data_IF_359948113943
#
_entry.id   IF_359948113943
#
_cell.length_a   1.000
_cell.length_b   1.000
_cell.length_c   1.000
_cell.angle_alpha   90.00
_cell.angle_beta   90.00
_cell.angle_gamma   90.00
#
_symmetry.space_group_name_H-M   'P 1'
#
loop_
_entity.id
_entity.type
_entity.pdbx_description
1 polymer ?
#
# COMPACT_ATOMS: atom_id res chain seq x y z
N UNK A 1 -3.43 -16.83 -17.62
CA UNK A 1 -2.41 -17.75 -16.90
C UNK A 1 -1.50 -17.57 -15.99
N UNK A 2 -1.35 -18.36 -14.97
CA UNK A 2 -0.72 -18.10 -14.68
C UNK A 2 -0.49 -19.13 -13.42
N UNK A 3 0.11 -19.30 -13.75
CA UNK A 3 0.87 -20.02 -13.71
C UNK A 3 1.51 -20.34 -12.16
N UNK A 4 2.36 -20.94 -11.74
CA UNK A 4 2.22 -21.76 -10.63
C UNK A 4 2.20 -21.08 -9.28
N UNK A 5 1.49 -21.82 -8.44
CA UNK A 5 0.53 -20.97 -7.15
C UNK A 5 1.97 -21.06 -6.43
N UNK A 6 2.75 -22.16 -5.98
CA UNK A 6 4.01 -22.02 -5.78
C UNK A 6 5.00 -20.91 -5.58
N UNK A 7 5.10 -19.97 -7.10
CA UNK A 7 6.42 -19.25 -7.39
C UNK A 7 5.23 -17.51 -6.86
N UNK A 8 3.94 -17.68 -6.14
CA UNK A 8 3.38 -16.58 -6.44
C UNK A 8 3.29 -16.12 -5.12
N UNK A 9 3.70 -16.90 -3.78
CA UNK A 9 3.28 -16.57 -2.43
C UNK A 9 4.27 -15.35 -2.56
N UNK A 10 4.97 -15.38 -3.10
CA UNK A 10 5.93 -13.58 -2.46
C UNK A 10 6.14 -13.27 -3.50
N UNK A 11 5.46 -12.85 -4.63
CA UNK A 11 5.24 -12.24 -6.03
C UNK A 11 4.87 -11.06 -5.69
N UNK A 12 6.13 -10.14 -6.18
CA UNK A 12 5.66 -8.70 -6.06
C UNK A 12 5.03 -8.05 -6.66
N UNK A 13 4.31 -7.27 -6.36
CA UNK A 13 2.41 -6.64 -6.87
C UNK A 13 2.02 -5.53 -6.63
N UNK A 14 1.99 -4.46 -7.21
CA UNK A 14 1.51 -3.21 -7.35
C UNK A 14 0.01 -2.81 -7.65
N UNK A 15 -0.09 -1.80 -6.65
CA UNK A 15 -1.48 -0.88 -7.29
C UNK A 15 -1.68 -0.02 -8.08
N UNK A 16 -1.70 0.02 -8.91
CA UNK A 16 -1.70 1.24 -10.25
C UNK A 16 -3.10 2.16 -10.16
N UNK A 17 -2.70 3.41 -10.30
CA UNK A 17 -4.04 4.36 -10.61
C UNK A 17 -3.75 5.23 -11.91
N UNK A 18 -4.71 5.57 -12.74
CA UNK A 18 -4.42 6.33 -13.52
C UNK A 18 -5.29 7.98 -13.60
N UNK A 19 -3.84 8.81 -13.52
CA UNK A 19 -4.49 10.21 -13.29
C UNK A 19 -4.27 11.16 -14.07
N UNK A 20 -4.97 11.24 -15.43
CA UNK A 20 -3.77 12.52 -16.05
C UNK A 20 -2.71 12.54 -16.51
N UNK A 21 -2.91 10.74 -17.42
CA UNK A 21 -1.68 10.37 -18.32
C UNK A 21 -0.82 10.07 -17.42
N UNK A 22 -0.46 10.12 -16.07
CA UNK A 22 0.13 9.41 -14.90
C UNK A 22 -0.18 8.56 -14.33
N UNK A 23 0.95 7.23 -14.24
CA UNK A 23 0.69 5.97 -13.34
C UNK A 23 1.21 5.72 -12.44
N UNK A 24 0.74 6.69 -11.40
CA UNK A 24 1.13 6.72 -9.71
C UNK A 24 0.79 4.81 -9.30
N UNK A 25 1.97 4.28 -8.07
CA UNK A 25 1.65 3.31 -8.03
C UNK A 25 2.49 2.82 -6.62
N UNK A 26 1.75 2.01 -5.86
CA UNK A 26 2.05 1.19 -4.67
C UNK A 26 2.80 -0.37 -4.97
N UNK A 27 4.07 -0.32 -4.86
CA UNK A 27 4.01 -1.42 -4.50
C UNK A 27 4.20 -2.31 -3.52
N UNK A 28 3.68 -3.69 -3.58
CA UNK A 28 3.44 -4.61 -2.37
C UNK A 28 3.80 -6.38 -2.19
N UNK A 29 4.05 -6.94 -1.35
CA UNK A 29 4.08 -8.53 -1.18
C UNK A 29 3.01 -8.37 -0.45
N UNK A 30 2.31 -9.62 -0.65
CA UNK A 30 1.38 -10.34 0.39
C UNK A 30 1.75 -12.08 1.02
N UNK A 31 1.85 -11.84 1.89
CA UNK A 31 2.20 -13.15 2.81
C UNK A 31 0.61 -13.71 2.81
N UNK A 32 1.28 -15.45 2.99
CA UNK A 32 0.29 -16.33 3.11
C UNK A 32 -0.33 -15.98 4.68
N UNK A 33 -0.03 -15.25 5.33
CA UNK A 33 -0.07 -15.02 6.75
C UNK A 33 -1.35 -14.33 7.23
N UNK A 34 -1.60 -13.71 5.20
CA UNK A 34 -2.66 -12.41 5.77
C UNK A 34 -2.40 -11.41 6.07
N UNK A 35 -0.92 -11.12 5.22
CA UNK A 35 -0.17 -9.60 6.38
C UNK A 35 0.14 -9.35 4.59
N UNK A 36 0.22 -7.55 4.39
CA UNK A 36 0.77 -7.27 3.08
C UNK A 36 1.39 -5.93 3.43
N UNK A 37 2.90 -6.36 2.95
CA UNK A 37 3.48 -5.28 2.85
C UNK A 37 3.82 -4.01 2.45
N UNK A 38 4.24 -2.99 1.98
CA UNK A 38 3.91 -2.06 1.29
C UNK A 38 4.98 -1.20 1.07
N UNK A 39 5.98 -1.89 -0.26
CA UNK A 39 7.22 -1.67 -0.14
C UNK A 39 7.80 -0.43 -0.08
N UNK A 40 6.87 0.34 -1.61
CA UNK A 40 7.55 1.18 -2.50
C UNK A 40 6.23 1.97 -2.67
N UNK A 41 6.54 3.26 -2.63
CA UNK A 41 5.52 3.72 -3.08
C UNK A 41 5.91 5.16 -4.59
N UNK A 42 5.21 5.63 -5.84
CA UNK A 42 6.10 6.22 -6.66
C UNK A 42 4.53 6.62 -6.93
N UNK A 43 5.02 8.36 -7.13
CA UNK A 43 3.63 9.34 -7.24
C UNK A 43 4.59 10.00 -8.35
N UNK A 44 4.26 10.40 -9.54
CA UNK A 44 4.99 11.37 -10.18
C UNK A 44 4.97 12.75 -9.66
N UNK A 45 5.98 13.60 -9.61
CA UNK A 45 6.21 14.81 -9.31
C UNK A 45 5.33 15.56 -9.79
N UNK A 46 4.78 15.87 -11.08
CA UNK A 46 4.06 16.46 -11.20
C UNK A 46 2.34 16.48 -10.83
N UNK A 47 2.55 15.22 -10.21
CA UNK A 47 1.24 14.84 -9.34
C UNK A 47 1.04 15.30 -8.02
N UNK A 48 2.15 15.70 -7.72
CA UNK A 48 2.46 16.25 -6.14
C UNK A 48 1.39 18.12 -5.84
N UNK A 49 1.52 17.86 -4.53
CA UNK A 49 1.01 18.85 -4.48
C UNK A 49 -0.60 19.09 -4.31
N UNK A 50 -1.21 17.80 -5.35
CA UNK A 50 -2.76 18.22 -5.14
C UNK A 50 -3.61 17.62 -4.54
N UNK A 51 -2.73 16.40 -3.54
CA UNK A 51 -3.38 15.95 -2.82
C UNK A 51 -3.80 14.56 -2.95
N UNK A 52 -3.14 13.69 -4.42
CA UNK A 52 -3.64 13.10 -5.45
C UNK A 52 -2.87 12.08 -4.04
N UNK A 53 -1.31 11.88 -3.40
CA UNK A 53 -0.90 10.94 -2.77
C UNK A 53 -1.68 10.23 -1.26
N UNK A 54 -2.30 11.46 -0.81
CA UNK A 54 -3.34 11.20 0.01
C UNK A 54 -4.47 10.10 -0.35
N UNK A 55 -5.09 10.51 -1.61
CA UNK A 55 -5.81 10.25 -2.31
C UNK A 55 -6.07 8.78 -2.26
N UNK A 56 -4.73 8.43 -2.91
CA UNK A 56 -4.07 6.75 -3.46
C UNK A 56 -3.98 5.94 -2.22
N UNK A 57 -3.52 6.59 -0.82
CA UNK A 57 -3.15 6.03 0.57
C UNK A 57 -4.60 5.42 1.21
N UNK A 58 -5.03 6.06 1.27
CA UNK A 58 -6.43 6.29 1.31
C UNK A 58 -7.41 4.95 0.70
N UNK A 59 -6.91 4.68 -0.42
CA UNK A 59 -7.80 3.80 -1.45
C UNK A 59 -7.54 2.49 -1.41
N UNK A 60 -5.75 2.77 -0.87
CA UNK A 60 -4.99 0.98 -0.99
C UNK A 60 -5.47 0.81 0.40
N UNK A 61 -5.01 1.58 1.84
CA UNK A 61 -5.79 1.06 2.83
C UNK A 61 -7.12 0.33 2.97
N UNK A 62 -8.21 1.27 2.45
CA UNK A 62 -9.21 0.43 2.39
C UNK A 62 -9.75 -0.85 1.63
N UNK A 63 -8.71 -0.61 0.72
CA UNK A 63 -9.05 -2.28 0.09
C UNK A 63 -8.07 -2.85 0.91
N UNK A 64 -7.10 -2.90 1.54
CA UNK A 64 -6.38 -3.58 2.92
C UNK A 64 -7.38 -4.28 3.94
N UNK A 65 -8.10 -3.01 4.38
CA UNK A 65 -8.97 -3.08 5.09
C UNK A 65 -10.33 -4.11 4.80
N UNK A 66 -10.83 -3.86 3.41
CA UNK A 66 -11.70 -4.87 2.87
C UNK A 66 -11.44 -6.28 2.76
N UNK A 67 -9.96 -6.71 2.35
CA UNK A 67 -10.17 -7.84 2.46
C UNK A 67 -9.50 -8.34 3.48
N UNK A 68 -9.60 -7.42 4.81
CA UNK A 68 -8.79 -8.01 6.17
C UNK A 68 -7.88 -8.41 6.25
N UNK A 69 -7.07 -7.94 5.70
CA UNK A 69 -5.16 -8.01 5.58
C UNK A 69 -4.77 -7.39 7.06
N UNK A 70 -3.46 -8.25 7.45
CA UNK A 70 -2.59 -6.88 8.19
C UNK A 70 -1.72 -5.86 7.46
N UNK A 71 -1.82 -4.84 7.61
CA UNK A 71 -0.60 -3.64 6.71
C UNK A 71 0.76 -3.66 8.09
N UNK A 72 1.79 -3.89 6.69
CA UNK A 72 3.20 -3.93 7.21
C UNK A 72 3.68 -2.44 6.52
N UNK A 73 3.42 -1.50 7.09
CA UNK A 73 4.03 -0.17 6.12
C UNK A 73 5.93 0.05 6.00
N UNK A 74 6.12 -0.46 5.34
CA UNK A 74 7.40 -0.11 4.67
C UNK A 74 7.95 1.09 4.07
N UNK A 75 7.38 1.57 3.16
CA UNK A 75 7.35 2.29 2.64
C UNK A 75 7.17 3.70 3.38
N UNK A 76 8.25 4.91 3.39
CA UNK A 76 7.82 5.88 4.31
C UNK A 76 6.43 6.77 3.77
N UNK A 77 6.00 6.91 2.64
CA UNK A 77 4.74 7.89 2.41
C UNK A 77 4.04 6.83 3.48
N UNK A 78 3.90 5.38 3.27
CA UNK A 78 2.35 4.78 3.62
C UNK A 78 1.91 5.11 5.30
N UNK A 79 3.46 5.34 5.36
CA UNK A 79 3.72 5.71 7.18
C UNK A 79 3.24 6.36 7.76
N UNK A 80 3.92 7.83 6.89
CA UNK A 80 3.55 8.86 7.03
C UNK A 80 2.27 9.44 7.21
N UNK A 81 1.61 8.84 5.97
CA UNK A 81 0.26 8.98 5.95
C UNK A 81 -0.72 8.25 7.35
N UNK A 82 -0.25 7.37 7.64
CA UNK A 82 -1.36 6.57 8.49
C UNK A 82 -0.41 7.47 10.60
N UNK A 83 1.15 8.11 9.93
CA UNK A 83 1.10 8.72 11.30
C UNK A 83 0.06 10.37 11.14
N UNK A 84 -0.44 10.93 10.26
CA UNK A 84 -1.35 11.80 10.09
C UNK A 84 -2.48 11.54 10.17
N UNK A 85 -2.92 10.02 9.96
CA UNK A 85 -4.14 9.53 10.31
C UNK A 85 -4.41 8.46 11.16
N UNK A 86 -4.29 8.16 11.71
CA UNK A 86 -3.84 7.43 13.34
C UNK A 86 -5.27 6.11 13.09
N UNK A 87 -6.25 6.91 12.73
CA UNK A 87 -7.13 6.03 12.85
C UNK A 87 -7.32 4.66 11.91
N UNK A 88 -6.16 4.64 10.93
CA UNK A 88 -5.35 3.71 10.08
C UNK A 88 -5.07 2.67 10.65
N UNK A 89 -4.27 2.84 12.15
CA UNK A 89 -3.61 2.06 12.89
C UNK A 89 -4.13 0.86 13.06
N UNK A 90 -5.54 0.57 13.19
CA UNK A 90 -6.38 -0.50 13.40
C UNK A 90 -5.96 -1.42 12.71
N UNK A 91 -5.77 -1.15 10.97
CA UNK A 91 -5.31 -2.32 10.53
C UNK A 91 -3.74 -2.65 10.19
N UNK A 92 -3.38 -1.84 10.81
CA UNK A 92 -1.61 -2.18 11.05
C UNK A 92 -1.37 -3.77 12.09
N UNK A 93 -0.59 -4.56 10.82
CA UNK A 93 -0.29 -5.43 12.25
C UNK A 93 0.53 -4.81 13.96
N UNK A 94 -0.27 -5.90 14.36
CA UNK A 94 0.14 -5.45 15.81
C UNK A 94 2.01 -5.76 16.10
N UNK A 95 2.76 -4.54 16.95
CA UNK A 95 4.06 -4.73 16.97
C UNK A 95 4.83 -3.84 15.99
N UNK A 96 3.84 -3.56 14.82
CA UNK A 96 5.02 -2.31 13.98
C UNK A 96 4.89 -0.89 14.58
N UNK A 97 6.04 -0.53 14.82
CA UNK A 97 6.20 1.38 15.34
C UNK A 97 5.48 2.00 13.96
N UNK A 98 5.21 3.46 14.45
CA UNK A 98 5.12 4.18 13.07
C UNK A 98 5.43 4.68 13.87
N UNK A 99 6.07 5.97 13.09
CA UNK A 99 6.78 7.53 13.51
C UNK A 99 6.13 8.18 13.09
#
# INVERSE_FOLDING_TARGET
GYSSAASDVYKRQQYEFHVEGYVPRIEYIKSLNGEIYLTHTEVPAALGGHGIGSQLAEKVLTDIERQGLRLVPLCPFVAGYIHKHPEWKRIVLRGIHIQ
#
